data_IF_758124155585
#
_entry.id   IF_758124155585
#
_cell.length_a   1.000
_cell.length_b   1.000
_cell.length_c   1.000
_cell.angle_alpha   90.00
_cell.angle_beta   90.00
_cell.angle_gamma   90.00
#
_symmetry.space_group_name_H-M   'P 1'
#
loop_
_entity.id
_entity.type
_entity.pdbx_description
1 polymer ?
#
# COMPACT_ATOMS: atom_id res chain seq x y z
N UNK A 1 -1.70 21.00 80.85
CA UNK A 1 -2.69 20.51 79.46
C UNK A 1 -1.44 20.90 78.10
N UNK A 2 -0.55 19.92 77.71
CA UNK A 2 -0.44 20.30 76.58
C UNK A 2 -1.09 19.94 75.49
N UNK A 3 -1.69 20.55 74.50
CA UNK A 3 -1.24 19.56 72.58
C UNK A 3 -1.25 20.37 71.86
N UNK A 4 -0.16 19.99 71.10
CA UNK A 4 0.67 20.48 70.06
C UNK A 4 0.04 19.88 68.48
N UNK A 5 -0.80 20.54 68.03
CA UNK A 5 -0.80 19.93 66.70
C UNK A 5 0.34 20.87 65.91
N UNK A 6 1.15 19.81 65.20
CA UNK A 6 2.01 20.08 64.29
C UNK A 6 0.98 20.06 62.76
N UNK A 7 1.46 21.12 61.67
CA UNK A 7 0.95 20.65 60.24
C UNK A 7 1.02 19.45 59.92
N UNK A 8 0.48 18.58 59.71
CA UNK A 8 0.53 17.20 58.62
C UNK A 8 0.99 17.99 56.90
N UNK A 9 2.22 17.28 57.37
CA UNK A 9 3.15 17.26 56.09
C UNK A 9 2.40 16.61 54.80
N UNK A 10 1.80 17.14 54.20
CA UNK A 10 1.13 16.84 52.92
C UNK A 10 2.47 16.22 52.25
N UNK A 11 3.50 14.89 52.44
CA UNK A 11 4.11 14.22 51.33
C UNK A 11 3.61 14.10 50.19
N UNK A 12 3.79 15.52 49.66
CA UNK A 12 3.84 15.18 48.03
C UNK A 12 4.41 14.30 47.37
N UNK A 13 3.39 12.99 46.95
CA UNK A 13 3.67 12.46 46.07
C UNK A 13 4.57 13.19 44.72
N UNK A 14 5.55 13.55 45.14
CA UNK A 14 6.13 13.76 43.85
C UNK A 14 6.42 12.36 42.78
N UNK A 15 5.69 12.21 42.33
CA UNK A 15 5.78 10.88 41.33
C UNK A 15 6.88 11.24 40.16
N UNK A 16 7.84 10.64 40.43
CA UNK A 16 9.11 10.98 39.93
C UNK A 16 8.68 10.84 38.13
N UNK A 17 8.77 11.97 37.26
CA UNK A 17 8.34 11.93 35.92
C UNK A 17 9.18 11.14 35.59
N UNK A 18 9.33 9.86 34.94
CA UNK A 18 10.20 8.95 34.87
C UNK A 18 9.76 9.48 33.35
N UNK A 19 8.72 9.73 32.56
CA UNK A 19 8.44 9.93 30.86
C UNK A 19 9.50 11.42 30.34
N UNK A 20 9.51 11.87 31.32
CA UNK A 20 10.54 13.39 30.94
C UNK A 20 11.86 13.54 31.08
N UNK A 21 12.33 12.35 31.71
CA UNK A 21 13.79 11.64 32.00
C UNK A 21 14.34 10.95 30.62
N UNK A 22 13.00 10.57 29.60
CA UNK A 22 13.27 9.64 28.63
C UNK A 22 14.29 10.55 27.49
N UNK A 23 15.37 9.53 26.96
CA UNK A 23 15.72 10.60 25.97
C UNK A 23 15.40 10.74 24.72
N UNK A 24 15.34 11.54 23.76
CA UNK A 24 14.30 11.90 22.87
C UNK A 24 14.35 10.87 21.65
N UNK A 25 15.39 9.83 21.09
CA UNK A 25 15.41 9.05 20.57
C UNK A 25 13.89 7.68 21.27
N UNK A 26 13.68 7.73 22.59
CA UNK A 26 12.97 6.78 22.79
C UNK A 26 11.74 7.24 22.77
N UNK A 27 11.49 8.64 23.02
CA UNK A 27 10.11 9.65 22.61
C UNK A 27 9.78 9.31 21.51
N UNK A 28 10.72 9.24 20.86
CA UNK A 28 10.52 9.33 18.86
C UNK A 28 10.29 8.05 18.52
N UNK A 29 10.65 6.96 19.55
CA UNK A 29 10.25 5.57 19.38
C UNK A 29 9.21 5.22 19.64
N UNK A 30 8.55 5.80 20.82
CA UNK A 30 7.19 6.30 21.56
C UNK A 30 5.81 6.75 20.49
N UNK A 31 6.39 7.66 19.99
CA UNK A 31 5.45 8.59 19.27
C UNK A 31 5.22 7.62 17.86
N UNK A 32 6.38 7.55 17.27
CA UNK A 32 5.83 6.71 15.80
C UNK A 32 4.98 5.20 15.94
N UNK A 33 4.79 4.63 17.36
CA UNK A 33 3.86 3.41 17.49
C UNK A 33 2.31 3.57 18.27
N UNK A 34 2.38 5.10 17.72
CA UNK A 34 1.02 5.60 18.32
C UNK A 34 -0.12 5.79 17.54
N UNK A 35 -1.26 5.49 17.34
CA UNK A 35 -1.95 6.48 16.21
C UNK A 35 -1.94 7.58 16.33
N UNK A 36 -2.46 8.21 15.24
CA UNK A 36 -2.00 9.85 14.62
C UNK A 36 -2.54 10.85 16.30
N UNK A 37 -4.20 10.28 16.16
CA UNK A 37 -4.44 10.79 17.26
C UNK A 37 -3.61 11.01 18.59
N UNK A 38 -3.60 9.22 18.87
CA UNK A 38 -3.18 9.43 20.02
C UNK A 38 -1.51 10.05 20.59
N UNK A 39 -1.08 9.85 19.28
CA UNK A 39 0.44 10.70 19.07
C UNK A 39 0.40 12.29 19.41
N UNK A 40 -0.88 12.81 18.54
CA UNK A 40 -1.39 13.95 18.46
C UNK A 40 -1.76 14.91 19.92
N UNK A 41 -2.34 14.12 20.72
CA UNK A 41 -2.89 14.09 22.33
C UNK A 41 -1.81 14.10 23.00
N UNK A 42 -0.51 13.26 22.94
CA UNK A 42 0.84 13.48 23.53
C UNK A 42 1.83 15.12 23.39
N UNK A 43 1.55 15.55 22.30
CA UNK A 43 1.93 16.85 22.35
C UNK A 43 1.35 17.98 22.90
N UNK A 44 0.51 17.84 24.03
CA UNK A 44 0.07 18.36 24.56
C UNK A 44 0.68 18.06 26.23
N UNK A 45 1.30 17.17 26.57
CA UNK A 45 1.89 16.43 27.61
C UNK A 45 3.13 17.48 28.09
N UNK A 46 3.70 17.12 26.91
CA UNK A 46 5.09 18.90 26.98
C UNK A 46 5.43 18.98 25.91
N UNK A 47 6.08 20.49 25.69
CA UNK A 47 6.72 21.04 24.99
C UNK A 47 8.08 20.06 23.94
N UNK A 48 8.23 19.21 24.39
CA UNK A 48 9.23 18.50 23.83
C UNK A 48 8.40 17.65 23.23
N UNK A 49 7.40 16.75 23.40
CA UNK A 49 6.72 16.09 22.62
C UNK A 49 6.09 16.64 21.51
N UNK A 50 5.75 17.96 21.76
CA UNK A 50 5.39 18.48 20.54
C UNK A 50 6.10 19.07 19.34
N UNK A 51 7.46 19.49 19.57
CA UNK A 51 8.32 19.55 18.79
C UNK A 51 8.60 18.21 17.99
N UNK A 52 9.56 16.80 18.99
CA UNK A 52 9.62 15.62 18.43
C UNK A 52 8.05 15.38 17.76
N UNK A 53 7.15 15.38 17.38
CA UNK A 53 5.76 15.33 16.89
C UNK A 53 5.86 15.78 15.35
N UNK A 54 6.96 17.12 15.55
CA UNK A 54 6.65 17.64 14.39
C UNK A 54 7.68 17.61 13.16
N UNK A 55 8.75 17.04 13.80
CA UNK A 55 9.98 16.47 13.38
C UNK A 55 10.28 14.99 12.62
N UNK A 56 9.13 14.20 12.78
CA UNK A 56 8.99 12.78 12.64
C UNK A 56 8.28 12.51 11.93
N UNK A 57 8.37 11.10 11.26
CA UNK A 57 8.20 10.53 10.09
C UNK A 57 6.84 10.13 10.37
N UNK A 58 5.41 10.93 10.14
CA UNK A 58 4.48 10.23 10.52
C UNK A 58 3.75 9.26 9.84
N UNK A 59 2.78 8.18 10.56
CA UNK A 59 1.95 7.64 9.88
C UNK A 59 0.72 7.72 10.33
N UNK A 60 -0.26 8.43 9.26
CA UNK A 60 -1.98 8.94 8.89
C UNK A 60 -2.25 7.35 8.14
N UNK A 61 -3.50 6.98 9.36
CA UNK A 61 -4.44 5.96 8.56
C UNK A 61 -5.95 6.29 8.92
N UNK A 62 -6.30 6.22 7.93
CA UNK A 62 -7.71 7.48 8.23
C UNK A 62 -9.01 6.45 8.98
N UNK A 63 -8.66 5.21 8.99
CA UNK A 63 -9.34 3.76 9.86
C UNK A 63 -9.41 4.48 11.31
N UNK A 64 -8.12 4.75 11.41
CA UNK A 64 -7.91 5.27 13.07
C UNK A 64 -8.91 6.52 13.30
N UNK A 65 -9.13 7.01 12.06
CA UNK A 65 -10.49 8.07 12.96
C UNK A 65 -11.66 8.25 12.75
N UNK A 66 -12.34 8.12 13.76
CA UNK A 66 -13.74 7.85 13.77
C UNK A 66 -14.64 9.06 12.88
N UNK A 67 -15.51 8.09 12.28
CA UNK A 67 -16.58 8.93 11.45
C UNK A 67 -17.61 9.14 12.13
N UNK A 68 -17.99 10.85 11.80
CA UNK A 68 -17.95 11.47 10.92
C UNK A 68 -16.69 12.72 10.59
N UNK A 69 -15.77 12.49 11.46
CA UNK A 69 -15.32 13.81 11.81
C UNK A 69 -13.33 13.28 10.39
N UNK A 70 -13.68 11.97 10.17
CA UNK A 70 -12.38 11.39 9.24
C UNK A 70 -12.31 12.59 7.97
N UNK A 71 -13.59 13.20 7.34
CA UNK A 71 -13.72 13.79 5.87
C UNK A 71 -13.08 15.39 6.44
N UNK A 72 -13.41 16.05 7.65
CA UNK A 72 -12.66 17.27 7.77
C UNK A 72 -11.27 17.14 8.48
N UNK A 73 -10.55 16.14 9.07
CA UNK A 73 -9.44 15.41 9.80
C UNK A 73 -8.24 15.53 8.83
N UNK A 74 -8.81 14.55 7.82
CA UNK A 74 -7.96 13.76 7.08
C UNK A 74 -7.16 15.15 6.42
N UNK A 75 -7.84 16.08 5.27
CA UNK A 75 -7.54 17.06 4.47
C UNK A 75 -6.19 18.31 5.88
N UNK A 76 -7.20 18.50 6.62
CA UNK A 76 -6.30 19.35 7.83
C UNK A 76 -5.25 18.69 8.11
N UNK A 77 -5.14 17.19 8.44
CA UNK A 77 -3.83 16.97 8.20
C UNK A 77 -2.86 16.97 7.98
N UNK A 78 -3.26 16.54 6.37
CA UNK A 78 -2.82 16.63 5.52
C UNK A 78 -1.65 18.42 5.37
N UNK A 79 -2.81 18.97 5.38
CA UNK A 79 -2.22 20.41 5.21
C UNK A 79 -1.55 21.13 6.01
N UNK A 80 -2.09 20.93 7.56
CA UNK A 80 -1.48 21.66 8.93
C UNK A 80 0.32 21.18 9.17
N UNK A 81 0.34 19.82 8.65
CA UNK A 81 1.44 18.78 8.84
C UNK A 81 2.97 19.30 8.79
N UNK A 82 3.71 19.82 8.89
CA UNK A 82 4.64 20.20 8.44
C UNK A 82 6.00 19.35 8.13
N UNK A 83 5.66 18.09 8.80
CA UNK A 83 7.01 17.03 8.66
C UNK A 83 6.75 16.34 7.52
N UNK A 84 7.79 14.97 7.27
CA UNK A 84 7.11 13.81 6.24
C UNK A 84 6.56 12.63 6.40
N UNK A 85 5.14 12.40 5.68
CA UNK A 85 5.04 11.17 5.96
C UNK A 85 5.41 9.89 5.86
N UNK A 86 5.72 9.00 6.39
CA UNK A 86 6.21 7.88 6.37
C UNK A 86 4.87 6.58 5.98
N UNK A 87 4.07 6.66 6.46
CA UNK A 87 2.63 5.94 5.83
C UNK A 87 1.81 7.05 5.46
N UNK A 88 0.83 6.65 4.86
CA UNK A 88 -0.58 7.16 4.61
C UNK A 88 -1.57 6.20 4.04
N UNK A 89 -2.96 5.73 4.90
CA UNK A 89 -3.41 5.07 4.15
C UNK A 89 -5.15 5.56 4.66
N UNK A 90 -5.38 5.75 2.90
CA UNK A 90 -6.56 6.71 2.61
C UNK A 90 -7.57 5.09 2.25
N UNK A 91 -8.17 3.99 3.22
CA UNK A 91 -8.69 3.37 2.80
C UNK A 91 -10.06 2.77 2.34
N UNK A 92 -10.75 4.57 3.77
CA UNK A 92 -12.23 4.43 3.84
C UNK A 92 -12.49 6.03 3.70
N UNK A 93 -11.45 6.80 3.29
CA UNK A 93 -11.80 8.66 3.32
C UNK A 93 -12.73 8.90 2.02
N UNK A 94 -13.45 9.52 2.75
CA UNK A 94 -14.41 10.29 1.14
C UNK A 94 -13.73 11.09 -0.09
N UNK A 95 -12.38 10.71 -0.71
CA UNK A 95 -11.68 11.34 -1.83
C UNK A 95 -12.32 12.56 -2.45
N UNK A 96 -13.50 12.44 -2.57
CA UNK A 96 -14.24 13.41 -3.41
C UNK A 96 -14.29 14.60 -2.33
N UNK A 97 -14.45 14.17 -0.73
CA UNK A 97 -14.55 15.76 0.39
C UNK A 97 -13.17 16.08 0.42
N UNK A 98 -12.36 15.05 0.05
CA UNK A 98 -10.63 15.45 0.45
C UNK A 98 -10.59 16.79 -1.12
N UNK A 99 -10.98 16.13 -2.26
CA UNK A 99 -10.33 17.16 -3.47
C UNK A 99 -11.31 18.23 -3.39
N UNK A 100 -12.17 18.29 -2.46
CA UNK A 100 -13.32 19.62 -2.23
C UNK A 100 -11.96 20.35 -1.41
N UNK A 101 -12.18 19.95 -0.17
CA UNK A 101 -11.47 20.62 0.85
C UNK A 101 -9.87 21.04 0.56
N UNK A 102 -9.17 19.91 0.23
CA UNK A 102 -7.83 19.99 -0.53
C UNK A 102 -7.35 19.42 -1.82
N UNK A 103 -7.84 20.16 -2.93
CA UNK A 103 -7.63 19.99 -4.21
C UNK A 103 -6.05 19.80 -4.44
N UNK A 104 -4.96 20.18 -3.63
CA UNK A 104 -3.70 20.07 -3.64
C UNK A 104 -2.77 18.89 -3.07
N UNK A 105 -3.96 18.11 -2.23
CA UNK A 105 -3.58 16.93 -1.79
C UNK A 105 -2.60 16.18 -1.97
N UNK A 106 -2.39 15.62 -3.56
CA UNK A 106 -1.76 14.84 -3.88
C UNK A 106 -0.33 15.50 -4.56
N UNK A 107 -0.16 16.69 -4.49
CA UNK A 107 0.79 17.39 -4.67
C UNK A 107 1.69 16.97 -2.95
N UNK A 108 0.65 17.74 -2.09
CA UNK A 108 1.41 17.68 -0.84
C UNK A 108 1.68 16.45 -0.39
N UNK A 109 1.15 15.10 -0.59
CA UNK A 109 1.96 14.37 -0.53
C UNK A 109 3.09 13.83 -1.01
N UNK A 110 3.48 14.14 -2.40
CA UNK A 110 5.09 14.06 -2.90
C UNK A 110 5.84 14.70 -2.05
N UNK A 111 5.40 16.48 -1.77
CA UNK A 111 6.22 17.55 -1.43
C UNK A 111 6.16 16.53 -0.01
N UNK A 112 6.09 16.25 0.93
CA UNK A 112 6.14 15.80 2.07
C UNK A 112 6.87 14.28 1.67
N UNK A 113 7.09 13.77 1.18
CA UNK A 113 8.04 12.42 0.35
C UNK A 113 7.75 11.25 1.43
N UNK A 114 6.31 10.94 1.01
CA UNK A 114 5.61 9.77 1.40
C UNK A 114 5.95 8.85 1.01
N UNK A 115 6.47 7.38 1.95
CA UNK A 115 6.95 6.52 1.37
C UNK A 115 6.44 5.26 1.02
N UNK A 116 4.93 5.33 1.76
CA UNK A 116 3.85 4.18 1.96
C UNK A 116 2.84 4.74 1.90
N UNK A 117 2.17 4.31 0.75
CA UNK A 117 0.71 5.13 -0.07
C UNK A 117 -0.21 4.16 0.04
N UNK A 118 -1.00 4.12 -0.20
CA UNK A 118 -2.36 2.98 -0.07
C UNK A 118 -3.39 4.63 -0.33
N UNK A 119 -4.49 4.53 -1.31
CA UNK A 119 -5.42 5.00 -1.67
C UNK A 119 -6.25 3.92 -2.44
N UNK A 120 -7.53 4.49 -1.61
CA UNK A 120 -8.59 3.23 -1.75
C UNK A 120 -9.78 4.30 -2.04
N UNK A 121 -10.42 3.90 -3.41
CA UNK A 121 -11.90 5.18 -4.42
C UNK A 121 -12.85 4.01 -3.47
N UNK A 122 -13.12 3.65 -2.27
CA UNK A 122 -14.13 2.07 -2.05
C UNK A 122 -15.28 3.22 -2.09
N UNK A 123 -15.87 4.32 -2.13
CA UNK A 123 -17.60 5.30 -2.31
C UNK A 123 -17.61 5.55 -3.16
N UNK A 124 -17.68 4.65 -4.60
CA UNK A 124 -18.07 5.04 -5.98
C UNK A 124 -19.14 5.25 -5.97
N UNK A 125 -19.79 4.66 -4.84
CA UNK A 125 -21.71 4.72 -5.32
C UNK A 125 -22.09 6.34 -5.19
N UNK A 126 -21.38 7.44 -4.57
CA UNK A 126 -21.80 8.73 -4.74
C UNK A 126 -21.34 9.83 -5.49
N UNK A 127 -20.34 9.15 -6.87
CA UNK A 127 -20.01 9.45 -7.59
C UNK A 127 -20.84 9.66 -9.19
N UNK A 128 -20.97 10.51 -9.52
CA UNK A 128 -21.70 10.81 -11.29
C UNK A 128 -20.30 10.33 -11.99
N UNK A 129 -19.30 10.22 -12.18
CA UNK A 129 -18.64 9.41 -12.58
C UNK A 129 -17.63 8.00 -11.74
N UNK A 130 -18.03 6.89 -12.96
CA UNK A 130 -17.76 5.49 -12.32
C UNK A 130 -15.89 5.09 -12.00
N UNK A 131 -15.60 6.33 -12.65
CA UNK A 131 -14.14 6.19 -13.26
C UNK A 131 -13.24 7.81 -12.32
N UNK A 132 -12.49 7.01 -11.14
CA UNK A 132 -11.65 8.28 -11.31
C UNK A 132 -10.35 8.39 -11.16
N UNK A 133 -9.57 9.32 -12.08
CA UNK A 133 -8.31 9.24 -12.82
C UNK A 133 -7.45 9.33 -11.52
N UNK A 134 -6.31 8.74 -11.34
CA UNK A 134 -5.31 9.01 -10.27
C UNK A 134 -4.46 10.44 -10.95
N UNK A 135 -4.57 10.68 -9.32
CA UNK A 135 -3.37 12.18 -9.66
C UNK A 135 -2.21 11.83 -10.40
N UNK A 136 -1.98 12.40 -11.51
CA UNK A 136 -0.65 12.06 -12.07
C UNK A 136 0.48 12.16 -11.45
N UNK A 137 0.27 13.45 -10.19
CA UNK A 137 1.97 13.90 -9.48
C UNK A 137 2.09 12.61 -8.25
N UNK A 138 0.72 11.59 -7.96
CA UNK A 138 1.80 10.80 -7.08
C UNK A 138 2.89 9.82 -8.09
N UNK A 139 3.08 9.72 -8.97
CA UNK A 139 3.34 8.82 -10.45
C UNK A 139 4.72 9.24 -10.41
N UNK A 140 4.77 10.46 -9.72
CA UNK A 140 6.20 11.16 -10.23
C UNK A 140 6.91 11.34 -8.58
N UNK A 141 6.61 10.61 -7.52
CA UNK A 141 6.72 10.53 -5.82
C UNK A 141 8.36 9.59 -6.46
N UNK A 142 9.61 10.22 -5.78
CA UNK A 142 10.90 9.61 -5.84
C UNK A 142 10.97 8.85 -5.09
N UNK A 143 10.06 9.40 -3.26
CA UNK A 143 10.73 8.75 -2.11
C UNK A 143 9.67 8.12 -2.29
N UNK A 144 8.90 7.43 -2.73
CA UNK A 144 7.68 6.31 -2.30
C UNK A 144 8.13 4.95 -2.73
N UNK A 145 8.06 3.80 -1.48
CA UNK A 145 8.45 2.44 -1.34
C UNK A 145 7.97 1.64 -2.20
N UNK A 146 6.63 1.91 -1.49
CA UNK A 146 5.18 1.27 -1.27
C UNK A 146 3.82 1.74 -2.04
N UNK A 147 3.29 1.64 -2.85
CA UNK A 147 1.94 2.22 -3.88
C UNK A 147 0.73 0.82 -3.47
N UNK A 148 -0.09 1.14 -3.06
CA UNK A 148 -1.41 0.01 -3.09
C UNK A 148 -2.36 1.39 -3.82
N UNK A 149 -3.38 0.79 -4.96
CA UNK A 149 -4.33 1.44 -5.38
C UNK A 149 -5.41 0.76 -5.66
N UNK A 150 -6.39 0.89 -5.30
CA UNK A 150 -7.33 0.00 -5.25
C UNK A 150 -8.74 0.95 -5.48
N UNK A 151 -8.94 0.37 -7.00
CA UNK A 151 -10.49 1.46 -7.22
C UNK A 151 -10.41 2.30 -8.26
N UNK A 152 -8.98 2.52 -9.14
CA UNK A 152 -9.13 4.23 -10.16
C UNK A 152 -8.82 3.51 -11.51
N UNK A 153 -8.68 4.76 -12.51
CA UNK A 153 -8.16 4.80 -13.60
C UNK A 153 -7.31 5.09 -13.89
N UNK A 154 -5.79 4.82 -14.53
CA UNK A 154 -5.13 5.04 -14.78
C UNK A 154 -4.80 6.59 -15.98
N UNK A 155 -4.15 7.23 -15.80
CA UNK A 155 -4.26 8.79 -16.47
C UNK A 155 -3.20 7.71 -17.69
N UNK A 156 -3.59 8.51 -19.14
CA UNK A 156 -3.08 7.82 -20.48
C UNK A 156 -2.22 9.52 -20.57
N UNK A 157 -0.74 8.84 -20.69
CA UNK A 157 0.38 9.76 -21.48
C UNK A 157 1.07 10.53 -20.21
N UNK A 158 1.19 9.91 -19.55
CA UNK A 158 1.85 10.42 -17.76
C UNK A 158 3.24 9.82 -17.86
N UNK A 159 4.21 10.89 -17.74
CA UNK A 159 5.29 10.09 -16.74
C UNK A 159 5.69 9.70 -15.73
N UNK A 160 5.81 8.34 -15.74
CA UNK A 160 5.80 7.82 -14.17
C UNK A 160 7.00 7.70 -13.97
N UNK A 161 7.70 8.07 -13.14
CA UNK A 161 9.43 7.95 -11.81
C UNK A 161 9.00 7.68 -10.50
N UNK A 162 9.02 6.40 -10.39
CA UNK A 162 8.87 5.61 -9.41
C UNK A 162 10.06 5.13 -9.22
N UNK A 163 11.05 5.61 -8.84
CA UNK A 163 13.07 4.92 -8.59
C UNK A 163 12.92 4.12 -7.53
N UNK A 164 12.12 4.45 -6.19
CA UNK A 164 12.60 3.44 -4.81
C UNK A 164 11.30 2.28 -4.70
N UNK A 165 10.73 2.49 -5.93
CA UNK A 165 9.34 1.68 -5.28
C UNK A 165 9.60 0.07 -5.22
N UNK A 166 9.32 -0.53 -4.00
CA UNK A 166 9.81 -2.05 -3.63
C UNK A 166 8.49 -2.73 -3.80
N UNK A 167 7.54 -2.30 -3.04
CA UNK A 167 6.19 -2.60 -3.32
C UNK A 167 5.27 -1.98 -3.97
N UNK A 168 4.49 -2.62 -5.27
CA UNK A 168 2.88 -2.27 -5.87
C UNK A 168 1.92 -2.98 -5.88
N UNK A 169 0.84 -2.41 -5.59
CA UNK A 169 -0.48 -3.23 -5.46
C UNK A 169 -1.44 -2.55 -6.10
N UNK A 170 -1.69 -2.87 -7.09
CA UNK A 170 -3.52 -2.59 -8.29
C UNK A 170 -4.17 -3.31 -8.29
N UNK A 171 -5.31 -3.04 -7.47
CA UNK A 171 -6.47 -3.66 -7.21
C UNK A 171 -7.26 -2.92 -7.81
N UNK A 172 -8.64 -3.33 -8.91
CA UNK A 172 -9.69 -3.04 -9.67
C UNK A 172 -9.41 -2.16 -9.96
N UNK A 173 -7.99 -2.02 -11.10
CA UNK A 173 -7.75 -0.54 -11.84
C UNK A 173 -8.15 -0.65 -13.31
N UNK A 174 -8.27 0.16 -13.72
CA UNK A 174 -8.57 -0.03 -15.07
C UNK A 174 -6.85 0.62 -16.07
N UNK A 175 -6.42 0.35 -16.31
CA UNK A 175 -4.91 0.30 -17.09
C UNK A 175 -4.81 -0.13 -18.52
N UNK A 176 -4.51 0.28 -19.16
CA UNK A 176 -3.56 -0.43 -20.42
C UNK A 176 -3.05 -0.82 -20.08
N UNK A 177 -2.55 -2.32 -21.47
CA UNK A 177 -1.29 -2.63 -21.50
C UNK A 177 -0.46 -2.20 -21.19
N UNK A 178 0.39 -1.15 -21.97
CA UNK A 178 1.34 -0.08 -22.43
C UNK A 178 1.67 0.62 -20.95
N UNK A 179 0.59 1.12 -20.96
CA UNK A 179 0.17 1.70 -19.24
C UNK A 179 1.26 1.04 -18.07
N UNK A 180 0.73 -0.18 -18.19
CA UNK A 180 1.28 -1.06 -16.99
C UNK A 180 2.71 -1.28 -17.55
N UNK A 181 3.60 -1.93 -18.50
CA UNK A 181 4.27 -1.98 -19.02
C UNK A 181 5.60 -0.68 -18.81
N UNK A 182 4.95 0.32 -18.72
CA UNK A 182 5.60 1.57 -18.50
C UNK A 182 5.39 1.98 -17.07
N UNK A 183 4.94 1.50 -16.43
CA UNK A 183 4.68 1.60 -14.55
C UNK A 183 5.82 0.75 -13.86
N UNK A 184 5.69 -0.60 -14.52
CA UNK A 184 6.41 -1.95 -14.37
C UNK A 184 8.09 -1.19 -14.72
N UNK A 185 8.30 -0.90 -16.12
CA UNK A 185 9.73 -0.32 -16.19
C UNK A 185 9.93 0.77 -15.28
N UNK A 186 9.04 1.99 -15.06
CA UNK A 186 9.59 3.19 -14.36
C UNK A 186 10.13 2.61 -13.00
N UNK A 187 10.16 1.73 -11.99
CA UNK A 187 10.00 0.91 -10.97
C UNK A 187 10.68 -0.03 -11.39
N UNK A 188 12.00 0.25 -11.34
CA UNK A 188 13.31 -0.74 -11.19
C UNK A 188 14.29 -1.77 -10.35
N UNK A 189 13.59 -0.99 -8.96
CA UNK A 189 14.03 -1.66 -7.73
C UNK A 189 11.93 -2.26 -6.92
N UNK A 190 11.72 -2.99 -8.23
CA UNK A 190 10.52 -3.40 -7.89
C UNK A 190 10.52 -5.18 -7.14
N UNK A 191 10.03 -5.08 -6.24
CA UNK A 191 10.78 -6.43 -5.57
C UNK A 191 8.78 -7.52 -5.28
N UNK A 192 7.75 -6.74 -5.18
CA UNK A 192 6.95 -7.25 -5.07
C UNK A 192 5.20 -6.72 -5.85
N UNK A 193 4.89 -7.72 -6.29
CA UNK A 193 3.38 -7.03 -7.41
C UNK A 193 2.37 -7.23 -7.34
N UNK A 194 1.52 -7.07 -6.78
CA UNK A 194 0.36 -7.55 -6.64
C UNK A 194 -0.48 -6.67 -7.74
N UNK A 195 -0.93 -7.65 -8.84
CA UNK A 195 -2.45 -7.32 -9.53
C UNK A 195 -3.07 -8.01 -9.70
N UNK A 196 -4.37 -7.15 -9.84
CA UNK A 196 -5.91 -7.48 -10.42
C UNK A 196 -7.01 -5.87 -11.34
N UNK A 197 -6.54 -6.77 -12.52
CA UNK A 197 -6.80 -5.99 -13.61
C UNK A 197 -8.34 -6.22 -13.80
N UNK A 198 -8.86 -5.50 -14.16
CA UNK A 198 -10.30 -5.24 -14.45
C UNK A 198 -10.84 -4.97 -16.35
N UNK A 199 -9.46 -4.31 -17.27
CA UNK A 199 -9.67 -4.21 -18.25
C UNK A 199 -8.56 -5.13 -18.82
N UNK A 200 -7.43 -5.54 -18.92
CA UNK A 200 -6.41 -5.80 -19.50
C UNK A 200 -7.15 -7.41 -19.73
N UNK A 201 -6.66 -7.52 -21.49
CA UNK A 201 -7.09 -8.84 -21.34
C UNK A 201 -5.48 -9.51 -22.05
N UNK A 202 -4.61 -8.71 -21.85
CA UNK A 202 -3.01 -9.28 -21.78
C UNK A 202 -2.24 -8.54 -21.12
N UNK A 203 -1.83 -9.60 -20.21
CA UNK A 203 -0.74 -9.04 -18.92
C UNK A 203 0.73 -9.31 -18.99
N UNK A 204 1.25 -8.26 -19.40
CA UNK A 204 3.12 -8.63 -19.47
C UNK A 204 3.56 -8.27 -18.35
N UNK A 205 4.48 -9.29 -18.17
CA UNK A 205 5.15 -8.57 -16.89
C UNK A 205 6.94 -8.58 -17.50
N UNK A 206 7.51 -7.61 -17.00
CA UNK A 206 8.90 -7.76 -17.59
C UNK A 206 9.85 -6.67 -16.31
N UNK A 207 10.55 -6.94 -15.65
CA UNK A 207 11.26 -6.84 -14.48
C UNK A 207 11.99 -7.39 -14.13
N UNK A 208 13.36 -6.76 -13.89
CA UNK A 208 14.52 -7.45 -13.44
C UNK A 208 14.81 -7.67 -11.52
N UNK A 209 14.50 -6.95 -11.46
CA UNK A 209 13.88 -6.73 -9.87
C UNK A 209 12.91 -7.52 -8.70
N UNK A 210 12.04 -8.22 -9.97
CA UNK A 210 10.69 -8.40 -9.48
C UNK A 210 11.18 -9.90 -8.76
N UNK A 211 10.96 -10.49 -7.33
CA UNK A 211 11.11 -11.61 -6.66
C UNK A 211 9.54 -12.29 -6.66
N UNK A 212 8.29 -11.26 -6.35
CA UNK A 212 6.73 -11.90 -5.91
C UNK A 212 5.87 -11.12 -7.02
N UNK A 213 5.43 -12.20 -7.43
CA UNK A 213 4.02 -11.98 -8.12
C UNK A 213 2.75 -12.22 -7.80
N UNK A 214 1.58 -11.32 -7.31
CA UNK A 214 0.13 -12.29 -7.28
C UNK A 214 -0.73 -11.23 -8.13
N UNK A 215 -1.24 -11.96 -9.17
CA UNK A 215 -2.23 -11.68 -10.39
C UNK A 215 -3.22 -12.73 -10.48
N UNK A 216 -4.41 -11.79 -10.07
CA UNK A 216 -5.75 -11.90 -10.47
C UNK A 216 -5.98 -12.13 -11.96
N UNK A 217 -6.53 -13.17 -12.16
CA UNK A 217 -7.25 -13.21 -13.30
C UNK A 217 -8.37 -13.34 -13.94
N UNK A 218 -9.39 -12.56 -13.47
CA UNK A 218 -10.73 -12.52 -13.74
C UNK A 218 -11.24 -12.30 -14.98
N UNK A 219 -10.37 -11.42 -15.79
CA UNK A 219 -10.66 -11.12 -16.94
C UNK A 219 -9.25 -11.35 -18.04
N UNK A 220 -8.41 -11.67 -17.54
CA UNK A 220 -6.94 -11.80 -17.78
C UNK A 220 -7.06 -13.05 -18.85
N UNK A 221 -7.19 -12.94 -20.70
CA UNK A 221 -6.97 -14.01 -21.41
C UNK A 221 -5.63 -14.89 -21.69
N UNK A 222 -4.72 -13.53 -21.39
CA UNK A 222 -3.20 -13.94 -21.92
C UNK A 222 -2.06 -13.36 -20.16
N UNK A 223 -1.32 -13.90 -19.89
CA UNK A 223 -0.39 -13.37 -19.40
C UNK A 223 0.89 -14.15 -19.64
N UNK A 224 1.55 -13.10 -19.99
CA UNK A 224 3.14 -13.23 -20.20
C UNK A 224 4.28 -12.77 -19.43
N UNK A 225 4.95 -13.91 -19.00
CA UNK A 225 6.29 -13.30 -18.12
C UNK A 225 7.38 -13.02 -18.51
N UNK A 226 7.97 -12.12 -19.25
CA UNK A 226 9.28 -12.34 -19.90
C UNK A 226 10.54 -11.33 -19.11
N UNK A 227 11.56 -12.35 -19.38
CA UNK A 227 12.73 -11.54 -18.61
C UNK A 227 12.66 -11.26 -17.43
N UNK A 228 12.61 -12.00 -16.44
CA UNK A 228 12.35 -11.67 -15.00
C UNK A 228 12.86 -12.65 -14.53
N UNK A 229 14.24 -12.36 -14.17
CA UNK A 229 15.12 -13.22 -13.80
C UNK A 229 15.24 -13.72 -11.99
N UNK A 230 14.97 -13.00 -11.62
CA UNK A 230 14.82 -12.85 -10.05
C UNK A 230 13.13 -13.47 -9.62
N UNK A 231 12.71 -13.44 -10.37
CA UNK A 231 10.97 -13.97 -10.16
C UNK A 231 11.29 -15.42 -9.31
N UNK A 232 10.89 -15.61 -8.25
CA UNK A 232 11.21 -16.55 -7.26
C UNK A 232 9.44 -17.42 -6.85
N UNK A 233 8.59 -16.35 -6.88
CA UNK A 233 7.06 -16.94 -6.76
C UNK A 233 6.50 -15.92 -7.28
N UNK A 234 5.41 -16.63 -7.84
CA UNK A 234 4.15 -16.51 -8.97
C UNK A 234 2.93 -16.78 -8.53
N UNK A 235 1.96 -16.10 -7.93
CA UNK A 235 0.82 -16.55 -7.24
C UNK A 235 -0.69 -16.71 -8.63
N UNK A 236 -1.25 -16.78 -9.01
CA UNK A 236 -2.45 -16.93 -9.38
C UNK A 236 -3.30 -16.80 -8.92
N UNK A 237 -4.54 -16.07 -8.86
CA UNK A 237 -6.08 -16.13 -8.17
C UNK A 237 -6.92 -15.20 -9.26
N UNK A 238 -8.26 -15.90 -8.61
CA UNK A 238 -9.65 -14.98 -8.96
C UNK A 238 -9.52 -15.32 -10.62
N UNK A 239 -9.38 -16.61 -11.04
CA UNK A 239 -9.99 -17.02 -12.02
C UNK A 239 -11.58 -17.88 -11.64
N UNK A 240 -12.04 -17.26 -13.08
CA UNK A 240 -13.00 -18.03 -13.13
C UNK A 240 -13.22 -19.33 -14.41
N UNK A 241 -13.62 -20.66 -14.47
CA UNK A 241 -13.66 -21.78 -14.67
C UNK A 241 -13.94 -21.62 -16.04
N UNK A 242 -14.74 -20.36 -16.52
CA UNK A 242 -15.27 -20.31 -17.98
C UNK A 242 -14.27 -19.43 -18.99
N UNK A 243 -13.17 -19.02 -18.31
CA UNK A 243 -12.18 -18.43 -18.89
C UNK A 243 -10.60 -19.10 -18.89
N UNK A 244 -10.48 -19.72 -20.29
CA UNK A 244 -9.25 -20.16 -20.68
C UNK A 244 -8.16 -19.36 -20.27
N UNK A 245 -7.31 -19.27 -19.52
CA UNK A 245 -6.08 -18.32 -19.53
C UNK A 245 -4.73 -18.94 -19.82
N UNK A 246 -4.10 -18.25 -21.07
CA UNK A 246 -3.02 -18.30 -21.41
C UNK A 246 -1.91 -17.84 -20.75
N UNK A 247 -1.03 -18.58 -20.06
CA UNK A 247 0.24 -18.43 -19.39
C UNK A 247 1.43 -18.45 -19.35
N UNK A 248 2.36 -17.76 -20.47
CA UNK A 248 3.59 -17.60 -20.93
C UNK A 248 4.57 -17.51 -19.97
N UNK A 249 5.79 -18.54 -19.97
CA UNK A 249 6.63 -17.85 -18.97
C UNK A 249 7.82 -18.12 -20.09
N UNK A 250 8.59 -16.61 -20.63
CA UNK A 250 9.89 -17.13 -21.36
C UNK A 250 11.20 -16.88 -20.84
N UNK A 251 11.16 -16.25 -19.84
CA UNK A 251 12.71 -16.61 -18.88
C UNK A 251 12.25 -15.83 -17.62
N UNK A 252 12.41 -16.92 -16.82
CA UNK A 252 11.84 -16.74 -15.47
C UNK A 252 13.00 -17.62 -14.97
N UNK A 253 14.20 -17.94 -14.93
CA UNK A 253 15.20 -19.19 -14.39
C UNK A 253 15.36 -19.27 -12.79
N UNK A 254 14.56 -18.43 -12.15
CA UNK A 254 14.43 -18.43 -10.41
C UNK A 254 12.96 -19.09 -9.95
N UNK A 255 12.04 -19.05 -11.08
CA UNK A 255 10.60 -19.38 -10.65
C UNK A 255 10.73 -20.93 -9.67
N UNK A 256 10.24 -20.79 -8.55
CA UNK A 256 10.47 -21.89 -7.53
C UNK A 256 9.12 -22.45 -7.29
N UNK A 257 7.91 -21.19 -7.36
CA UNK A 257 6.48 -21.58 -7.15
C UNK A 257 5.28 -20.72 -8.30
N UNK A 258 4.94 -21.88 -8.61
CA UNK A 258 4.06 -21.27 -9.40
C UNK A 258 2.43 -21.27 -8.41
N UNK A 259 1.72 -20.77 -8.39
CA UNK A 259 0.94 -20.62 -7.57
C UNK A 259 -0.72 -21.62 -8.06
N UNK A 260 -1.70 -21.03 -7.78
CA UNK A 260 -2.97 -21.80 -8.19
C UNK A 260 -2.74 -21.68 -9.77
N UNK A 261 -3.31 -23.05 -10.19
CA UNK A 261 -3.15 -22.98 -12.10
C UNK A 261 -4.43 -24.02 -12.25
N UNK A 262 -5.76 -22.90 -12.78
CA UNK A 262 -6.62 -24.94 -13.32
C UNK A 262 -6.27 -25.48 -14.42
N UNK A 263 -5.80 -26.36 -14.35
CA UNK A 263 -5.25 -27.32 -15.19
C UNK A 263 -6.04 -27.81 -16.56
N UNK A 264 -7.59 -27.53 -16.24
CA UNK A 264 -8.55 -27.85 -16.73
C UNK A 264 -9.15 -27.01 -17.52
N UNK A 265 -8.50 -25.55 -17.61
CA UNK A 265 -8.92 -24.68 -18.16
C UNK A 265 -7.43 -23.55 -18.52
N UNK A 266 -6.56 -23.59 -18.01
CA UNK A 266 -5.17 -22.80 -18.23
C UNK A 266 -4.51 -23.63 -19.34
N UNK A 267 -3.88 -22.86 -20.34
CA UNK A 267 -2.71 -23.31 -20.62
C UNK A 267 -1.34 -22.53 -20.16
N UNK A 268 -0.43 -23.74 -19.71
CA UNK A 268 0.92 -23.10 -19.76
C UNK A 268 1.95 -23.09 -20.57
N UNK A 269 2.64 -22.42 -21.18
CA UNK A 269 3.68 -22.27 -21.70
C UNK A 269 4.99 -21.76 -21.15
N UNK A 270 6.07 -22.77 -21.19
CA UNK A 270 7.71 -22.60 -20.18
C UNK A 270 8.28 -22.30 -21.52
N UNK A 271 9.16 -21.47 -22.19
CA UNK A 271 9.64 -21.24 -23.04
C UNK A 271 9.35 -21.47 -24.49
N UNK A 272 9.55 -22.54 -25.09
CA UNK A 272 8.83 -23.57 -26.07
C UNK A 272 8.58 -24.31 -25.94
N UNK A 273 8.23 -25.03 -24.73
CA UNK A 273 7.49 -26.39 -24.16
C UNK A 273 6.19 -25.53 -23.75
N UNK A 274 5.07 -26.12 -24.41
CA UNK A 274 3.54 -25.88 -23.84
C UNK A 274 3.12 -27.32 -23.25
N UNK A 275 2.77 -26.92 -21.81
CA UNK A 275 2.35 -28.47 -20.89
C UNK A 275 0.93 -27.82 -21.19
N UNK A 276 0.39 -28.97 -21.91
CA UNK A 276 -1.28 -29.01 -22.20
C UNK A 276 -1.51 -30.10 -20.75
N UNK A 277 -2.13 -30.23 -19.76
CA UNK A 277 -2.35 -30.69 -18.73
C UNK A 277 -3.53 -31.14 -19.29
N UNK A 278 -3.53 -32.54 -20.71
CA UNK A 278 -4.88 -33.41 -20.73
C UNK A 278 -5.02 -34.01 -19.89
N UNK A 279 -5.66 -34.13 -18.26
CA UNK A 279 -6.50 -35.01 -17.95
C UNK A 279 -7.73 -34.90 -17.06
N UNK A 280 -8.53 -35.38 -17.38
CA UNK A 280 -9.36 -35.37 -15.85
C UNK A 280 -9.39 -35.32 -14.58
N UNK A 281 -10.35 -34.57 -14.15
CA UNK A 281 -9.95 -34.72 -12.38
C UNK A 281 -8.46 -35.15 -11.69
N UNK A 282 -7.36 -34.33 -11.80
CA UNK A 282 -6.18 -33.84 -11.09
C UNK A 282 -6.23 -32.22 -10.66
N UNK A 283 -7.39 -32.35 -9.73
CA UNK A 283 -7.10 -30.77 -8.78
C UNK A 283 -5.33 -31.03 -8.39
N UNK A 284 -4.66 -30.54 -8.93
CA UNK A 284 -3.42 -30.36 -8.49
C UNK A 284 -3.81 -28.92 -7.20
N UNK A 285 -4.15 -29.20 -5.88
CA UNK A 285 -3.90 -28.49 -4.94
C UNK A 285 -2.78 -28.49 -4.99
N UNK A 286 -1.92 -27.79 -4.94
CA UNK A 286 -0.28 -27.10 -4.30
C UNK A 286 -1.35 -26.53 -3.54
N UNK A 287 -0.89 -26.72 -1.80
CA UNK A 287 -1.31 -26.53 -0.66
C UNK A 287 -1.41 -24.64 -0.55
N UNK A 288 -3.12 -24.49 -0.31
CA UNK A 288 -3.00 -23.44 -0.12
C UNK A 288 -2.28 -23.24 1.69
N UNK A 289 -1.52 -22.63 1.80
CA UNK A 289 -0.93 -21.52 2.65
C UNK A 289 -2.01 -20.40 2.21
N UNK A 290 -3.01 -20.12 2.46
CA UNK A 290 -3.56 -18.33 2.32
C UNK A 290 -2.37 -17.96 3.61
N UNK A 291 -1.47 -17.67 2.83
CA UNK A 291 -0.16 -16.87 3.67
C UNK A 291 -1.56 -15.46 3.83
N UNK A 292 -2.20 -15.02 4.63
CA UNK A 292 -2.71 -13.65 5.32
C UNK A 292 -1.00 -13.06 5.26
N UNK A 293 -1.30 -12.30 4.55
CA UNK A 293 -0.03 -11.62 3.93
C UNK A 293 -0.60 -10.39 5.02
N UNK A 294 -0.13 -10.63 6.60
CA UNK A 294 -0.19 -9.57 6.94
C UNK A 294 0.73 -8.34 6.86
N UNK A 295 0.30 -7.89 5.86
CA UNK A 295 0.92 -6.41 5.47
C UNK A 295 1.42 -5.20 7.05
N UNK A 296 2.16 -5.92 8.58
CA UNK A 296 2.38 -4.91 9.60
C UNK A 296 3.54 -4.89 9.67
N UNK A 297 4.59 -5.62 9.13
CA UNK A 297 5.75 -5.31 8.99
C UNK A 297 6.78 -6.01 7.94
N UNK A 298 7.51 -5.00 6.89
CA UNK A 298 8.35 -4.60 6.46
C UNK A 298 8.94 -3.80 5.59
#
# INVERSE_FOLDING_TARGET
>A
MADGGAPLSTAGHGGVDLISDLNDDVLREIITRLPLMEAARTAVLASRWRYLWRSDRLVLKDVDIHEPARDAVVPRVLADYPGHFRTVILADCRLASLDRELPAWPRLLVDKRTEELLLANRWVMDQPNPARLLPADILRCDSLQELTLDFWTFPSGTEVLLPRLRALAIVRIVISEQELECLIAASPVLESLRLTVNSSKHVRLRSKSLMCALVGLLKVEELTVVDTPLLARLFLFLSLPLNGVRIRIVCAPNLRVLGYLNTGTHELQIGDSVIRVHLSSLNLSLNLKLFHLDCSHI
#
